data_IF_014475506469
#
_entry.id   IF_014475506469
#
_cell.length_a   1.000
_cell.length_b   1.000
_cell.length_c   1.000
_cell.angle_alpha   90.00
_cell.angle_beta   90.00
_cell.angle_gamma   90.00
#
_symmetry.space_group_name_H-M   'P 1'
#
loop_
_entity.id
_entity.type
_entity.pdbx_description
1 polymer ?
#
# COMPACT_ATOMS: atom_id res chain seq x y z
N UNK A 1 -32.13 15.08 25.26
CA UNK A 1 -30.92 14.98 24.74
C UNK A 1 -31.64 15.28 23.25
N UNK A 2 -31.32 16.04 22.44
CA UNK A 2 -30.93 16.36 21.57
C UNK A 2 -29.92 16.34 20.19
N UNK A 3 -30.49 16.72 19.08
CA UNK A 3 -29.48 16.72 17.86
C UNK A 3 -29.44 18.56 17.66
N UNK A 4 -28.17 18.22 17.05
CA UNK A 4 -28.09 19.86 16.29
C UNK A 4 -29.29 21.15 16.01
N UNK A 5 -29.91 20.01 15.19
CA UNK A 5 -31.00 20.36 14.84
C UNK A 5 -32.16 20.70 15.71
N UNK A 6 -32.09 20.32 17.20
CA UNK A 6 -33.08 20.24 18.38
C UNK A 6 -33.96 19.48 18.24
N UNK A 7 -33.79 18.56 17.46
CA UNK A 7 -34.33 17.02 17.48
C UNK A 7 -34.04 16.11 18.34
N UNK A 8 -35.32 15.25 19.21
CA UNK A 8 -35.27 14.79 20.48
C UNK A 8 -34.49 13.06 19.92
N UNK A 9 -33.34 12.65 20.69
CA UNK A 9 -32.91 11.28 20.53
C UNK A 9 -33.30 10.11 21.16
N UNK A 10 -34.11 8.99 20.65
CA UNK A 10 -34.78 8.55 21.92
C UNK A 10 -33.90 7.45 21.83
N UNK A 11 -34.00 6.22 23.07
CA UNK A 11 -32.94 5.09 22.82
C UNK A 11 -31.00 5.98 23.48
N UNK A 12 -31.71 6.93 23.22
CA UNK A 12 -30.09 7.50 23.58
C UNK A 12 -29.38 6.62 25.23
N UNK A 13 -28.25 6.46 25.56
CA UNK A 13 -28.06 5.93 26.62
C UNK A 13 -26.53 6.56 27.68
N UNK A 14 -27.77 6.77 28.57
CA UNK A 14 -26.61 7.90 29.88
C UNK A 14 -26.28 6.97 30.88
N UNK A 15 -25.04 6.98 30.92
CA UNK A 15 -24.63 6.41 31.90
C UNK A 15 -23.13 7.39 32.70
N UNK A 16 -23.16 7.17 34.22
CA UNK A 16 -22.56 8.32 34.84
C UNK A 16 -21.17 7.06 35.10
N UNK A 17 -20.14 8.21 34.62
CA UNK A 17 -18.93 7.32 34.69
C UNK A 17 -18.11 6.65 35.30
N UNK A 18 -18.46 7.09 36.68
CA UNK A 18 -17.50 6.20 38.04
C UNK A 18 -18.70 5.18 38.24
N UNK A 19 -20.14 4.80 38.15
CA UNK A 19 -20.69 3.85 38.63
C UNK A 19 -21.59 3.42 37.45
N UNK A 20 -21.74 2.10 37.78
CA UNK A 20 -22.90 1.04 36.77
C UNK A 20 -24.11 1.47 37.03
N UNK A 21 -24.76 2.98 36.65
CA UNK A 21 -25.85 3.54 36.53
C UNK A 21 -25.90 4.07 35.20
N UNK A 22 -27.48 2.83 34.51
CA UNK A 22 -27.68 3.64 32.77
C UNK A 22 -28.96 4.18 33.20
N UNK A 23 -29.71 5.08 32.33
CA UNK A 23 -30.68 5.43 31.96
C UNK A 23 -30.83 5.59 30.06
N UNK A 24 -32.13 4.92 30.06
CA UNK A 24 -32.38 5.30 28.71
C UNK A 24 -32.90 6.69 28.02
N UNK A 25 -33.13 7.20 27.17
CA UNK A 25 -33.54 8.55 27.20
C UNK A 25 -35.45 8.07 26.26
N UNK A 26 -36.68 8.82 26.30
CA UNK A 26 -37.97 8.33 25.80
C UNK A 26 -37.94 8.99 24.58
N UNK A 27 -38.87 8.89 23.59
CA UNK A 27 -39.51 9.03 22.59
C UNK A 27 -39.52 11.06 22.27
N UNK A 28 -39.23 11.54 23.44
CA UNK A 28 -39.10 13.29 23.41
C UNK A 28 -38.04 13.41 24.17
N UNK A 29 -36.99 12.40 24.11
CA UNK A 29 -35.84 12.52 24.33
C UNK A 29 -35.30 13.18 26.01
N UNK A 30 -35.74 12.54 26.81
CA UNK A 30 -36.19 12.68 28.37
C UNK A 30 -35.39 11.48 28.75
N UNK A 31 -34.47 11.67 30.02
CA UNK A 31 -34.18 10.44 30.51
C UNK A 31 -34.15 10.74 32.25
N UNK A 32 -34.24 10.20 32.99
CA UNK A 32 -33.96 9.93 34.23
C UNK A 32 -32.74 9.61 35.17
N UNK A 33 -32.22 10.16 35.72
CA UNK A 33 -31.39 9.15 36.61
C UNK A 33 -31.58 9.44 37.76
N UNK A 34 -31.41 8.47 39.30
CA UNK A 34 -31.01 8.78 40.05
C UNK A 34 -30.38 8.47 40.86
N UNK A 35 -30.20 9.35 41.84
CA UNK A 35 -28.99 9.70 42.61
C UNK A 35 -27.62 10.07 42.14
N UNK A 36 -28.04 10.73 41.40
CA UNK A 36 -26.62 11.40 40.93
C UNK A 36 -26.40 12.54 41.22
N UNK A 37 -25.16 13.56 41.68
CA UNK A 37 -24.79 14.38 42.22
C UNK A 37 -24.71 15.84 41.33
N UNK A 38 -24.53 16.91 41.69
CA UNK A 38 -23.58 17.91 41.00
C UNK A 38 -22.45 17.60 40.39
N UNK A 39 -22.31 18.12 39.05
CA UNK A 39 -20.53 17.66 39.50
C UNK A 39 -20.26 16.51 38.46
N UNK A 40 -21.52 15.58 38.32
CA UNK A 40 -21.06 14.12 38.24
C UNK A 40 -21.06 14.46 36.52
N UNK A 41 -19.66 13.23 36.05
CA UNK A 41 -19.39 13.29 34.44
C UNK A 41 -20.21 12.63 34.43
N UNK A 42 -21.08 12.44 33.19
CA UNK A 42 -22.57 11.87 32.72
C UNK A 42 -21.61 11.47 31.31
N UNK A 43 -21.47 10.22 30.65
CA UNK A 43 -21.31 9.95 29.07
C UNK A 43 -22.43 9.29 28.75
N UNK A 44 -23.07 10.03 27.42
CA UNK A 44 -24.25 9.98 26.60
C UNK A 44 -23.98 8.86 25.41
N UNK A 45 -24.52 8.43 24.82
CA UNK A 45 -23.88 7.39 23.75
C UNK A 45 -25.42 7.02 22.98
N UNK A 46 -25.46 6.93 21.67
CA UNK A 46 -26.53 6.76 21.24
C UNK A 46 -26.12 6.45 19.27
N UNK A 47 -26.72 5.25 19.14
CA UNK A 47 -26.55 4.92 17.54
C UNK A 47 -26.52 6.21 16.52
N UNK A 48 -25.61 6.67 15.91
CA UNK A 48 -25.40 7.69 14.96
C UNK A 48 -25.21 8.94 15.40
N UNK A 49 -24.70 8.90 16.82
CA UNK A 49 -23.90 10.03 17.39
C UNK A 49 -22.82 9.86 17.87
N UNK A 50 -22.28 11.27 18.03
CA UNK A 50 -20.70 10.49 18.84
C UNK A 50 -20.88 10.07 20.23
N UNK A 51 -20.16 10.30 21.05
CA UNK A 51 -20.17 9.95 22.31
C UNK A 51 -19.81 11.31 23.14
N UNK A 52 -20.77 11.58 23.78
CA UNK A 52 -20.50 13.12 24.57
C UNK A 52 -20.41 12.97 25.74
N UNK A 53 -19.70 14.02 26.89
CA UNK A 53 -19.60 13.58 27.67
C UNK A 53 -20.10 15.21 28.20
N UNK A 54 -21.18 14.95 29.42
CA UNK A 54 -21.56 16.03 30.00
C UNK A 54 -21.58 16.42 31.89
N UNK A 55 -21.74 17.41 32.55
CA UNK A 55 -21.25 17.47 33.97
C UNK A 55 -22.86 17.21 34.33
N UNK A 56 -23.32 17.11 35.12
CA UNK A 56 -24.35 16.50 35.84
C UNK A 56 -24.96 18.08 36.40
N UNK A 57 -26.05 19.09 35.97
CA UNK A 57 -26.47 19.81 36.55
C UNK A 57 -28.20 20.01 36.80
N UNK A 58 -28.28 20.68 38.05
CA UNK A 58 -29.81 20.47 38.48
C UNK A 58 -30.38 21.92 37.59
N UNK A 59 -30.68 21.92 37.22
CA UNK A 59 -31.53 23.66 36.36
C UNK A 59 -32.54 22.44 35.57
N UNK A 60 -33.68 23.32 35.25
CA UNK A 60 -35.08 22.82 34.61
C UNK A 60 -34.92 23.11 33.00
N UNK A 61 -33.31 23.55 32.67
CA UNK A 61 -32.97 23.81 31.35
C UNK A 61 -31.85 22.80 30.91
N UNK A 62 -31.65 21.60 31.68
CA UNK A 62 -30.43 21.02 31.34
C UNK A 62 -30.63 20.46 30.06
N UNK A 63 -30.21 20.34 29.01
CA UNK A 63 -29.71 19.71 27.72
C UNK A 63 -28.22 18.97 27.02
N UNK A 64 -28.50 18.30 26.48
CA UNK A 64 -27.02 17.50 26.05
C UNK A 64 -27.45 17.73 24.90
N UNK A 65 -26.67 18.27 23.65
CA UNK A 65 -26.33 18.25 22.30
C UNK A 65 -25.39 17.24 21.66
N UNK A 66 -25.71 16.16 21.25
CA UNK A 66 -25.30 15.20 20.51
C UNK A 66 -24.91 15.77 18.91
N UNK A 67 -23.57 15.83 18.90
CA UNK A 67 -23.56 15.53 17.42
C UNK A 67 -23.18 14.69 16.62
N UNK A 68 -23.99 14.25 15.35
CA UNK A 68 -24.17 13.16 14.67
C UNK A 68 -22.54 12.90 14.27
N UNK A 69 -22.74 11.35 14.42
CA UNK A 69 -21.37 10.56 14.58
C UNK A 69 -20.75 10.69 12.51
N UNK A 70 -20.56 11.79 12.10
CA UNK A 70 -19.80 12.81 10.66
C UNK A 70 -19.53 10.88 9.95
N UNK A 71 -19.17 10.18 10.48
CA UNK A 71 -19.30 8.87 9.51
C UNK A 71 -19.57 8.34 8.98
N UNK A 72 -20.63 9.25 8.57
CA UNK A 72 -21.91 8.93 7.21
C UNK A 72 -21.69 7.56 6.38
N UNK A 73 -20.50 6.99 6.93
CA UNK A 73 -19.65 5.72 5.96
C UNK A 73 -19.65 4.97 6.34
N UNK A 74 -19.55 5.29 7.80
CA UNK A 74 -19.48 3.53 8.48
C UNK A 74 -21.44 3.57 9.00
N UNK A 75 -21.99 4.04 8.71
CA UNK A 75 -23.56 3.78 8.46
C UNK A 75 -24.33 3.96 7.62
N UNK A 76 -23.64 4.44 6.53
CA UNK A 76 -24.48 4.15 4.91
C UNK A 76 -22.76 3.38 4.23
N UNK A 77 -23.69 2.55 3.16
CA UNK A 77 -22.61 2.03 2.60
C UNK A 77 -23.02 1.92 1.15
N UNK A 78 -22.01 2.40 -0.20
CA UNK A 78 -22.55 2.66 -1.48
C UNK A 78 -22.53 1.20 -1.86
N UNK A 79 -23.40 0.32 -2.48
CA UNK A 79 -24.04 -0.38 -3.34
C UNK A 79 -24.39 0.10 -4.87
N UNK A 80 -23.75 -0.14 -5.59
CA UNK A 80 -23.51 0.44 -6.92
C UNK A 80 -23.96 1.64 -7.07
N UNK A 81 -25.24 1.71 -7.78
CA UNK A 81 -25.65 3.45 -8.26
C UNK A 81 -26.38 4.06 -6.54
N UNK A 82 -26.21 3.44 -5.45
CA UNK A 82 -27.00 3.77 -4.21
C UNK A 82 -26.57 3.34 -2.94
N UNK A 83 -26.69 4.33 -1.93
CA UNK A 83 -26.11 4.64 -0.52
C UNK A 83 -27.46 3.80 0.33
N UNK A 84 -27.32 2.55 1.15
CA UNK A 84 -27.89 1.50 1.93
C UNK A 84 -27.31 1.90 3.07
N UNK A 85 -28.49 2.29 4.17
CA UNK A 85 -27.62 2.62 5.46
C UNK A 85 -27.42 0.75 5.88
N UNK A 86 -26.56 0.36 6.82
CA UNK A 86 -25.30 -0.97 7.25
C UNK A 86 -26.83 -1.60 8.10
N UNK A 87 -27.29 -0.88 8.51
CA UNK A 87 -28.70 -2.15 9.59
C UNK A 87 -29.88 -2.58 8.13
N UNK A 88 -29.92 -2.37 7.16
CA UNK A 88 -30.41 -2.80 5.86
C UNK A 88 -30.08 -3.45 5.24
N UNK A 89 -28.62 -3.69 5.47
CA UNK A 89 -28.25 -4.33 4.51
C UNK A 89 -27.86 -6.00 4.61
N UNK A 90 -28.32 -7.03 4.00
CA UNK A 90 -27.96 -8.39 4.02
C UNK A 90 -26.69 -8.88 3.10
N UNK A 91 -26.30 -7.96 2.68
CA UNK A 91 -25.30 -8.14 2.08
C UNK A 91 -23.45 -7.78 2.61
N UNK A 92 -22.72 -9.19 1.81
CA UNK A 92 -21.63 -8.92 2.54
C UNK A 92 -20.66 -8.08 2.09
N UNK A 93 -20.91 -7.08 2.58
CA UNK A 93 -19.44 -5.95 2.57
C UNK A 93 -18.68 -5.23 3.58
N UNK A 94 -17.77 -4.62 2.96
CA UNK A 94 -16.36 -4.27 3.66
C UNK A 94 -16.23 -3.06 3.13
N UNK A 95 -16.12 -1.84 4.11
CA UNK A 95 -15.55 0.02 4.15
C UNK A 95 -14.45 0.26 4.48
N UNK A 96 -13.76 0.68 4.03
CA UNK A 96 -12.19 1.26 4.29
C UNK A 96 -12.25 2.86 4.18
N UNK A 97 -11.94 3.52 4.95
CA UNK A 97 -12.26 5.43 4.83
C UNK A 97 -10.49 5.34 4.26
N UNK A 98 -10.59 6.55 3.23
CA UNK A 98 -9.34 6.69 2.06
C UNK A 98 -7.99 7.53 3.05
N UNK A 99 -7.92 8.02 4.57
CA UNK A 99 -7.77 8.57 5.32
C UNK A 99 -6.71 7.10 5.88
N UNK A 100 -7.29 6.44 5.79
CA UNK A 100 -6.70 5.06 6.58
C UNK A 100 -5.69 4.25 5.93
N UNK A 101 -6.01 4.61 4.50
CA UNK A 101 -4.78 4.18 3.32
C UNK A 101 -4.04 5.08 3.20
N UNK A 102 -3.99 6.32 3.96
CA UNK A 102 -2.67 7.19 3.64
C UNK A 102 -2.20 7.38 4.73
N UNK A 103 -2.52 6.67 5.78
CA UNK A 103 -1.32 5.74 7.00
C UNK A 103 -0.20 5.58 6.84
N UNK A 104 -0.45 4.45 5.48
CA UNK A 104 0.68 3.48 5.01
C UNK A 104 1.51 4.20 3.97
N UNK A 105 2.71 4.18 3.84
CA UNK A 105 3.82 4.58 2.95
C UNK A 105 3.45 3.59 1.78
N UNK A 106 2.53 3.63 1.16
CA UNK A 106 2.19 2.87 -0.53
C UNK A 106 2.90 3.05 -1.54
N UNK A 107 3.32 2.61 -2.57
CA UNK A 107 3.62 3.12 -3.73
C UNK A 107 2.52 2.52 -4.60
N UNK A 108 2.03 1.61 -4.14
CA UNK A 108 0.90 0.70 -5.08
C UNK A 108 -0.38 1.02 -3.90
N UNK A 109 -1.85 1.16 -4.34
CA UNK A 109 -2.79 1.05 -3.82
C UNK A 109 -3.33 0.13 -3.34
N UNK A 110 -3.16 -1.07 -4.35
CA UNK A 110 -3.49 -2.39 -4.35
C UNK A 110 -3.23 -3.13 -2.70
N UNK A 111 -1.81 -2.59 -2.51
CA UNK A 111 -0.93 -3.40 -1.42
C UNK A 111 -1.35 -2.66 0.01
N UNK A 112 -2.26 -1.60 -0.24
CA UNK A 112 -2.54 -1.56 1.31
C UNK A 112 -3.78 -2.31 1.74
N UNK A 113 -4.11 -2.94 0.78
CA UNK A 113 -5.59 -3.74 0.72
C UNK A 113 -5.54 -5.50 1.85
N UNK A 114 -4.54 -5.75 2.01
CA UNK A 114 -4.19 -7.20 2.44
C UNK A 114 -4.27 -6.52 3.95
N UNK A 115 -3.85 -5.62 4.31
CA UNK A 115 -4.11 -5.04 6.03
C UNK A 115 -4.92 -4.03 6.42
N UNK A 116 -5.90 -3.48 5.13
CA UNK A 116 -6.88 -2.40 5.50
C UNK A 116 -8.49 -3.23 5.26
N UNK A 117 -8.27 -4.07 4.58
CA UNK A 117 -9.49 -4.33 4.04
C UNK A 117 -9.96 -5.78 4.58
N UNK A 118 -10.93 -6.58 4.73
CA UNK A 118 -11.31 -7.66 5.15
C UNK A 118 -11.68 -8.48 4.15
N UNK A 119 -11.20 -9.82 4.13
CA UNK A 119 -12.10 -10.81 2.96
C UNK A 119 -11.17 -10.32 1.72
N UNK A 120 -9.95 -9.29 1.27
CA UNK A 120 -9.29 -9.63 0.50
C UNK A 120 -7.53 -9.64 0.13
N UNK A 121 -7.36 -10.57 -0.77
CA UNK A 121 -6.11 -11.05 -0.87
C UNK A 121 -5.39 -10.30 -1.64
N UNK A 122 -4.10 -9.74 -1.38
CA UNK A 122 -3.68 -9.44 -2.21
C UNK A 122 -1.99 -10.50 -2.29
N UNK A 123 -1.69 -10.14 -3.58
CA UNK A 123 -0.12 -11.22 -4.09
C UNK A 123 0.80 -10.20 -4.79
N UNK A 124 1.25 -9.44 -4.07
CA UNK A 124 2.36 -9.04 -4.87
C UNK A 124 3.54 -9.57 -5.59
N UNK A 125 4.02 -9.64 -6.60
CA UNK A 125 4.97 -10.64 -7.59
C UNK A 125 6.04 -9.72 -7.66
N UNK A 126 6.27 -8.17 -7.41
CA UNK A 126 7.77 -7.64 -6.92
C UNK A 126 7.52 -6.11 -6.53
N UNK A 127 8.16 -5.76 -5.76
CA UNK A 127 8.02 -4.56 -5.22
C UNK A 127 8.65 -3.37 -6.15
N UNK A 128 9.45 -3.50 -7.50
CA UNK A 128 10.50 -3.06 -8.27
C UNK A 128 9.66 -1.55 -8.05
N UNK A 129 10.56 -0.54 -8.22
CA UNK A 129 9.90 0.64 -8.94
C UNK A 129 8.77 0.72 -10.35
N UNK A 130 8.05 1.31 -10.50
CA UNK A 130 6.99 0.67 -11.06
C UNK A 130 6.35 -0.10 -11.45
N UNK A 131 6.46 -1.71 -11.10
CA UNK A 131 6.05 -2.51 -10.76
C UNK A 131 4.52 -2.92 -10.37
N UNK A 132 3.56 -2.26 -10.84
CA UNK A 132 2.15 -2.63 -10.30
C UNK A 132 1.05 -3.72 -10.66
N UNK A 133 1.83 -4.55 -11.13
CA UNK A 133 1.30 -5.86 -10.89
C UNK A 133 1.14 -6.69 -9.58
N UNK A 134 -0.13 -6.24 -8.77
CA UNK A 134 -0.95 -6.98 -7.45
C UNK A 134 -2.42 -7.59 -8.17
N UNK A 135 -1.90 -8.72 -8.22
CA UNK A 135 -3.27 -9.63 -7.91
C UNK A 135 -3.92 -9.61 -7.01
N UNK A 136 -5.58 -9.71 -7.16
CA UNK A 136 -6.07 -9.14 -5.83
C UNK A 136 -7.45 -10.05 -6.09
N UNK A 137 -7.93 -10.96 -4.89
CA UNK A 137 -9.17 -11.74 -5.02
C UNK A 137 -9.74 -11.47 -3.41
N UNK A 138 -11.45 -11.88 -3.90
CA UNK A 138 -12.17 -11.43 -2.90
C UNK A 138 -12.65 -13.16 -2.70
N UNK A 139 -12.11 -13.24 -1.25
CA UNK A 139 -12.55 -14.46 -0.67
C UNK A 139 -12.13 -15.88 -1.55
N UNK A 140 -10.61 -15.72 -1.80
CA UNK A 140 -9.74 -16.51 -2.88
C UNK A 140 -10.07 -16.69 -4.35
N UNK A 141 -9.44 -17.78 -4.91
CA UNK A 141 -9.74 -17.91 -6.71
C UNK A 141 -10.80 -18.86 -7.45
N UNK A 142 -11.65 -18.02 -7.31
CA UNK A 142 -12.98 -18.87 -7.53
C UNK A 142 -13.07 -19.06 -9.44
N UNK A 143 -11.84 -19.07 -9.61
CA UNK A 143 -12.32 -19.73 -11.30
C UNK A 143 -10.79 -20.32 -11.83
N UNK A 144 -10.27 -21.19 -12.71
CA UNK A 144 -9.01 -21.47 -13.42
C UNK A 144 -8.68 -20.60 -14.62
N UNK A 145 -9.79 -20.00 -14.83
CA UNK A 145 -9.18 -19.45 -16.34
C UNK A 145 -8.62 -18.04 -15.19
N UNK A 146 -7.33 -17.45 -15.87
CA UNK A 146 -6.37 -16.64 -14.77
C UNK A 146 -6.70 -15.26 -15.24
N UNK A 147 -7.21 -15.22 -16.47
CA UNK A 147 -7.73 -14.00 -17.06
C UNK A 147 -9.36 -13.34 -16.57
N UNK A 148 -9.85 -13.97 -15.49
CA UNK A 148 -10.96 -13.90 -15.27
C UNK A 148 -10.98 -13.62 -13.66
N UNK A 149 -9.82 -13.64 -13.25
CA UNK A 149 -9.84 -13.86 -11.41
C UNK A 149 -9.91 -12.64 -10.94
N UNK A 150 -9.49 -11.25 -11.80
CA UNK A 150 -9.73 -10.30 -11.08
C UNK A 150 -11.06 -10.04 -10.79
N UNK A 151 -11.38 -8.85 -9.09
CA UNK A 151 -12.82 -8.48 -9.21
C UNK A 151 -13.13 -7.20 -9.87
N UNK A 152 -14.08 -6.93 -10.16
CA UNK A 152 -14.71 -6.03 -11.02
C UNK A 152 -14.28 -4.76 -10.25
N UNK A 153 -13.49 -3.33 -10.91
CA UNK A 153 -13.14 -1.92 -10.38
C UNK A 153 -13.68 -1.11 -10.45
N UNK A 154 -14.75 -0.22 -9.89
CA UNK A 154 -15.35 0.85 -10.21
C UNK A 154 -14.78 1.57 -9.41
N UNK A 155 -14.89 3.26 -10.36
CA UNK A 155 -14.30 4.14 -9.61
C UNK A 155 -15.27 5.28 -10.49
N UNK A 156 -15.96 6.00 -8.89
CA UNK A 156 -16.98 7.34 -9.28
C UNK A 156 -17.86 6.60 -10.33
N UNK A 157 -18.33 5.29 -10.28
CA UNK A 157 -19.49 4.40 -11.00
C UNK A 157 -18.78 4.40 -12.35
N UNK A 158 -17.56 4.20 -12.85
CA UNK A 158 -17.03 4.16 -14.29
C UNK A 158 -16.10 2.54 -13.60
N UNK A 159 -16.09 1.68 -14.70
CA UNK A 159 -14.92 1.05 -14.32
C UNK A 159 -13.68 1.64 -14.77
N UNK A 160 -12.71 1.37 -13.66
CA UNK A 160 -11.34 1.19 -14.35
C UNK A 160 -10.33 0.92 -13.47
N UNK A 161 -9.16 1.01 -14.08
CA UNK A 161 -7.88 0.01 -13.56
C UNK A 161 -7.88 1.11 -12.42
N UNK A 162 -7.31 0.17 -10.72
CA UNK A 162 -7.11 1.00 -9.89
C UNK A 162 -5.30 1.33 -9.69
N UNK A 163 -4.45 0.95 -10.45
CA UNK A 163 -3.41 1.37 -10.64
C UNK A 163 -3.39 2.56 -11.26
N UNK A 164 -4.62 3.45 -12.17
CA UNK A 164 -4.33 5.19 -11.87
C UNK A 164 -5.12 5.81 -11.21
N UNK A 165 -5.06 5.17 -9.95
CA UNK A 165 -5.38 6.16 -8.47
C UNK A 165 -4.40 5.92 -7.59
N UNK A 166 -4.03 6.92 -7.02
CA UNK A 166 -3.17 7.45 -5.77
C UNK A 166 -4.17 7.35 -3.99
N UNK A 167 -3.71 7.13 -3.47
CA UNK A 167 -4.25 6.90 -1.89
C UNK A 167 -5.43 8.62 -1.26
N UNK A 168 -4.40 9.25 -2.06
CA UNK A 168 -5.39 10.67 -1.56
C UNK A 168 -6.66 11.51 -1.55
N UNK A 169 -6.39 10.71 -3.17
CA UNK A 169 -8.16 11.24 -3.56
C UNK A 169 -9.14 10.43 -3.81
N UNK A 170 -8.42 9.50 -2.68
CA UNK A 170 -9.87 8.36 -2.51
C UNK A 170 -10.84 9.25 -0.66
N UNK A 171 -12.01 8.92 -0.95
CA UNK A 171 -12.75 8.77 -0.02
C UNK A 171 -12.75 8.03 1.12
N UNK A 172 -13.72 6.75 0.30
CA UNK A 172 -14.09 5.48 0.59
C UNK A 172 -13.78 4.41 -0.35
N UNK A 173 -13.07 3.25 0.09
CA UNK A 173 -13.12 2.35 -0.60
C UNK A 173 -14.39 0.81 -0.23
N UNK A 174 -14.77 0.35 -1.29
CA UNK A 174 -16.37 -0.27 -0.21
C UNK A 174 -16.03 -2.09 -0.87
N UNK A 175 -16.15 -2.91 -0.45
CA UNK A 175 -15.64 -3.95 -1.33
C UNK A 175 -17.11 -5.03 -1.23
N UNK A 176 -17.77 -5.47 -2.80
CA UNK A 176 -18.77 -6.63 -2.39
C UNK A 176 -18.38 -7.69 -2.22
N UNK A 177 -18.67 -8.60 -1.22
CA UNK A 177 -17.93 -9.84 -1.20
C UNK A 177 -19.00 -10.87 -1.92
N UNK A 178 -19.98 -10.98 -2.17
CA UNK A 178 -21.47 -11.82 -2.47
C UNK A 178 -22.47 -11.65 -3.40
N UNK A 179 -22.77 -12.71 -3.83
CA UNK A 179 -23.50 -12.27 -4.98
C UNK A 179 -25.05 -11.45 -5.46
N UNK A 180 -24.99 -11.46 -4.02
CA UNK A 180 -26.28 -10.29 -3.65
C UNK A 180 -26.01 -8.98 -3.68
N UNK A 181 -24.85 -8.61 -3.34
CA UNK A 181 -24.26 -6.91 -3.04
C UNK A 181 -23.62 -7.03 -4.46
N UNK A 182 -23.38 -8.26 -5.61
CA UNK A 182 -22.76 -7.48 -6.67
C UNK A 182 -23.85 -8.41 -7.78
N UNK A 183 -25.00 -8.44 -7.44
CA UNK A 183 -26.16 -8.96 -8.88
C UNK A 183 -26.59 -7.76 -9.66
N UNK A 184 -26.37 -6.51 -9.60
CA UNK A 184 -26.46 -5.64 -10.71
C UNK A 184 -25.29 -5.08 -11.46
N UNK A 185 -24.49 -5.95 -11.34
CA UNK A 185 -23.40 -5.76 -12.49
C UNK A 185 -23.16 -7.09 -12.82
N UNK A 186 -24.20 -7.88 -12.97
CA UNK A 186 -24.19 -9.37 -13.33
C UNK A 186 -22.69 -10.30 -13.79
N UNK A 187 -22.50 -11.08 -14.77
CA UNK A 187 -21.39 -11.63 -14.38
C UNK A 187 -19.92 -11.11 -14.57
N UNK A 188 -19.80 -10.17 -14.67
CA UNK A 188 -18.45 -8.74 -14.31
C UNK A 188 -18.66 -8.68 -12.41
N UNK A 189 -19.83 -9.17 -11.72
CA UNK A 189 -19.40 -9.09 -10.58
C UNK A 189 -19.08 -10.15 -10.10
N UNK A 190 -19.23 -11.46 -10.85
CA UNK A 190 -19.06 -13.16 -10.31
C UNK A 190 -17.65 -13.11 -9.04
N UNK A 191 -16.78 -12.57 -9.55
CA UNK A 191 -15.46 -12.70 -8.35
C UNK A 191 -15.37 -11.60 -7.41
N UNK A 192 -17.06 -10.69 -6.82
CA UNK A 192 -16.99 -9.83 -6.22
C UNK A 192 -16.27 -8.35 -6.93
N UNK A 193 -16.74 -7.36 -6.40
CA UNK A 193 -16.43 -5.59 -6.97
C UNK A 193 -16.06 -5.15 -5.77
N UNK A 194 -15.05 -4.16 -6.48
CA UNK A 194 -14.25 -3.11 -5.66
C UNK A 194 -14.59 -1.51 -5.87
N UNK A 195 -15.88 -0.83 -5.19
CA UNK A 195 -15.89 0.50 -5.56
C UNK A 195 -15.21 1.61 -4.92
N UNK A 196 -15.14 2.73 -5.41
CA UNK A 196 -13.86 3.40 -4.87
C UNK A 196 -14.74 4.73 -5.00
N UNK A 197 -15.06 5.50 -4.09
CA UNK A 197 -15.69 6.92 -4.03
C UNK A 197 -14.33 7.84 -3.82
N UNK A 198 -14.41 8.65 -4.55
CA UNK A 198 -12.72 10.00 -4.53
C UNK A 198 -13.95 11.24 -4.04
N UNK A 199 -13.34 12.04 -3.46
CA UNK A 199 -13.35 12.99 -2.64
C UNK A 199 -13.67 14.05 -3.51
N UNK A 200 -14.58 14.70 -3.37
CA UNK A 200 -15.57 15.94 -3.94
C UNK A 200 -15.39 17.50 -3.11
N UNK A 201 -15.65 18.38 -3.82
CA UNK A 201 -15.47 19.65 -3.28
C UNK A 201 -16.73 19.95 -2.11
N UNK A 202 -16.74 20.73 -1.32
CA UNK A 202 -17.47 20.70 -0.21
C UNK A 202 -17.68 22.71 -0.37
N UNK A 203 -19.13 22.74 0.07
CA UNK A 203 -19.59 24.71 -0.22
C UNK A 203 -18.64 24.74 1.34
N UNK A 204 -18.16 25.77 0.96
CA UNK A 204 -17.30 26.91 1.53
C UNK A 204 -15.78 27.41 1.32
N UNK A 205 -14.86 27.88 1.90
CA UNK A 205 -13.66 28.59 1.36
C UNK A 205 -13.07 27.56 1.12
N UNK A 206 -11.93 28.03 0.17
CA UNK A 206 -11.27 26.83 -0.23
C UNK A 206 -9.88 26.31 0.29
N UNK A 207 -10.20 25.02 0.99
CA UNK A 207 -9.09 24.41 1.82
C UNK A 207 -7.44 23.84 0.51
N UNK A 208 -6.74 24.07 1.00
CA UNK A 208 -5.37 23.65 0.62
C UNK A 208 -4.45 22.72 1.24
N UNK A 209 -4.38 21.59 0.86
CA UNK A 209 -3.40 20.53 2.03
C UNK A 209 -2.54 20.06 1.39
N UNK A 210 -1.37 20.29 1.75
CA UNK A 210 0.08 19.96 1.03
C UNK A 210 0.80 18.92 2.07
N UNK A 211 0.88 17.50 1.55
CA UNK A 211 1.70 16.60 2.19
C UNK A 211 2.95 16.43 1.36
N UNK A 212 4.16 16.11 2.39
CA UNK A 212 5.23 15.82 1.71
C UNK A 212 6.04 14.62 2.71
N UNK A 213 6.10 13.65 1.83
CA UNK A 213 6.78 12.28 2.96
C UNK A 213 8.09 11.55 2.00
N UNK A 214 8.95 11.56 2.68
CA UNK A 214 10.32 10.71 2.70
C UNK A 214 10.46 9.45 3.15
N UNK A 215 10.52 8.45 2.58
CA UNK A 215 10.69 7.34 2.68
C UNK A 215 11.98 6.46 2.44
N UNK A 216 12.81 5.57 2.87
CA UNK A 216 13.62 4.58 2.42
C UNK A 216 13.04 2.84 2.66
N UNK A 217 13.37 2.35 1.09
CA UNK A 217 13.08 1.15 1.36
C UNK A 217 14.18 0.44 1.96
N UNK A 218 14.19 -0.91 2.14
CA UNK A 218 15.29 -1.95 2.56
C UNK A 218 14.42 -3.70 1.91
N UNK A 219 15.57 -4.24 1.67
CA UNK A 219 15.42 -5.26 1.49
C UNK A 219 15.06 -5.89 2.70
N UNK A 220 13.34 -6.45 2.98
CA UNK A 220 13.18 -7.48 4.25
C UNK A 220 13.72 -8.81 4.46
N UNK A 221 14.29 -9.22 3.18
CA UNK A 221 14.89 -10.46 3.66
C UNK A 221 16.29 -10.65 2.29
N UNK A 222 17.50 -10.66 2.83
CA UNK A 222 18.27 -10.90 1.88
C UNK A 222 18.36 -12.57 1.92
N UNK A 223 18.54 -12.86 0.65
CA UNK A 223 18.78 -14.19 0.50
C UNK A 223 20.33 -14.30 0.42
N UNK A 224 21.14 -15.43 1.64
CA UNK A 224 22.42 -15.85 1.61
C UNK A 224 22.44 -16.64 0.74
N UNK A 225 23.95 -16.38 -0.41
CA UNK A 225 24.52 -17.08 -1.02
C UNK A 225 25.65 -17.54 -0.60
N UNK A 226 25.29 -18.70 -0.63
CA UNK A 226 26.27 -19.95 -0.38
C UNK A 226 27.97 -19.65 -0.36
N UNK A 227 28.98 -19.21 0.44
CA UNK A 227 29.90 -18.67 -0.04
C UNK A 227 30.81 -20.20 -0.41
N UNK A 228 32.36 -19.03 -0.94
CA UNK A 228 33.19 -20.37 -1.54
C UNK A 228 33.88 -21.14 -0.47
N UNK A 229 34.02 -21.48 0.46
CA UNK A 229 34.43 -22.67 0.92
C UNK A 229 33.03 -23.76 1.54
N UNK A 230 31.56 -23.22 1.60
CA UNK A 230 30.95 -24.40 1.31
C UNK A 230 30.39 -25.01 0.40
N UNK A 231 30.72 -23.84 -1.04
CA UNK A 231 30.73 -24.64 -2.44
C UNK A 231 31.70 -25.38 -2.52
N UNK A 232 32.72 -24.71 -2.39
CA UNK A 232 33.49 -26.47 -2.67
C UNK A 232 33.79 -27.28 -1.73
N UNK A 233 33.29 -27.89 -0.55
CA UNK A 233 32.79 -28.60 0.13
C UNK A 233 31.50 -29.22 -0.60
N UNK A 234 30.45 -28.36 -0.83
CA UNK A 234 29.44 -29.37 -1.55
C UNK A 234 29.63 -29.96 -2.74
N UNK A 235 30.21 -28.96 -3.29
CA UNK A 235 30.79 -29.86 -4.88
C UNK A 235 31.57 -31.25 -4.99
N UNK A 236 32.43 -30.88 -4.27
CA UNK A 236 33.24 -32.32 -3.87
C UNK A 236 32.15 -33.52 -2.77
N UNK A 237 31.41 -33.43 -2.02
CA UNK A 237 30.32 -34.34 -1.62
C UNK A 237 29.49 -34.51 -2.95
N UNK A 238 29.04 -33.64 -3.79
CA UNK A 238 28.45 -34.19 -4.46
C UNK A 238 28.96 -34.81 -5.59
N UNK A 239 30.41 -34.97 -6.08
CA UNK A 239 30.98 -35.58 -7.18
C UNK A 239 31.04 -36.50 -6.56
N UNK A 240 31.54 -36.83 -5.12
CA UNK A 240 31.78 -38.27 -4.15
C UNK A 240 30.43 -39.28 -4.78
N UNK A 241 29.11 -38.55 -4.21
CA UNK A 241 27.85 -39.19 -4.37
C UNK A 241 27.94 -39.94 -6.02
N UNK A 242 27.84 -39.07 -7.03
CA UNK A 242 28.23 -39.80 -8.14
C UNK A 242 29.06 -40.45 -8.59
N UNK A 243 29.90 -40.95 -7.30
CA UNK A 243 31.31 -41.97 -7.76
C UNK A 243 31.92 -41.00 -8.69
N UNK A 244 32.00 -39.57 -8.17
CA UNK A 244 32.97 -38.94 -9.38
C UNK A 244 34.81 -38.63 -8.69
N UNK A 245 35.74 -38.33 -8.61
CA UNK A 245 36.99 -37.96 -8.32
C UNK A 245 36.53 -36.19 -7.69
N UNK A 246 37.07 -35.87 -6.52
CA UNK A 246 36.98 -34.19 -6.19
C UNK A 246 37.24 -33.35 -6.96
N UNK A 247 37.05 -32.43 -7.43
CA UNK A 247 37.00 -31.39 -7.88
C UNK A 247 37.96 -30.64 -7.27
N UNK A 248 38.25 -30.31 -5.94
CA UNK A 248 38.84 -28.89 -5.28
C UNK A 248 40.07 -30.04 -4.06
N UNK A 249 41.31 -29.54 -4.20
CA UNK A 249 41.85 -30.89 -3.11
C UNK A 249 41.89 -29.76 -1.72
N UNK A 250 42.26 -30.74 -0.50
CA UNK A 250 42.58 -30.32 0.53
C UNK A 250 42.99 -29.06 0.88
N UNK A 251 43.81 -28.63 -0.04
CA UNK A 251 44.41 -27.64 0.22
C UNK A 251 43.99 -26.26 -0.51
N UNK A 252 43.14 -26.43 -1.57
CA UNK A 252 42.11 -25.53 -2.34
C UNK A 252 40.96 -25.24 -1.47
N UNK A 253 40.45 -26.61 -0.52
CA UNK A 253 39.29 -26.16 0.16
C UNK A 253 40.01 -25.42 1.46
N UNK A 254 40.92 -25.54 2.03
CA UNK A 254 41.38 -24.56 3.23
C UNK A 254 42.06 -22.91 2.71
N UNK A 255 42.52 -23.14 1.05
CA UNK A 255 42.67 -21.66 1.36
C UNK A 255 40.94 -20.68 0.98
N UNK A 256 40.03 -21.63 0.31
CA UNK A 256 38.54 -20.96 0.36
C UNK A 256 38.11 -20.91 1.66
N UNK A 257 38.88 -21.75 2.86
CA UNK A 257 38.01 -21.54 4.11
C UNK A 257 39.16 -20.04 4.41
N UNK A 258 40.41 -20.11 4.39
CA UNK A 258 41.03 -18.66 4.90
C UNK A 258 39.80 -17.28 4.27
N UNK A 259 40.17 -17.20 2.78
CA UNK A 259 39.42 -16.31 2.12
C UNK A 259 37.89 -15.85 2.77
N UNK A 260 37.28 -17.50 3.03
CA UNK A 260 36.04 -16.80 3.53
C UNK A 260 35.96 -16.53 4.87
N UNK A 261 37.26 -16.48 6.03
CA UNK A 261 37.40 -15.87 7.04
C UNK A 261 37.44 -14.82 6.88
N UNK A 262 38.07 -14.06 5.85
CA UNK A 262 38.44 -12.80 5.62
C UNK A 262 39.69 -12.23 5.61
N UNK A 263 40.52 -13.60 5.37
CA UNK A 263 42.04 -13.56 5.64
C UNK A 263 42.31 -12.80 3.87
N UNK A 264 43.38 -12.15 4.03
CA UNK A 264 43.64 -11.81 2.56
C UNK A 264 44.98 -12.77 2.36
N UNK A 265 45.30 -13.04 1.36
CA UNK A 265 46.04 -14.12 0.93
C UNK A 265 47.13 -13.03 0.07
N UNK A 266 48.48 -13.58 -0.08
CA UNK A 266 49.59 -12.96 -0.38
C UNK A 266 49.87 -13.78 -2.29
N UNK A 267 50.58 -13.10 -2.96
CA UNK A 267 51.32 -13.37 -3.72
C UNK A 267 50.66 -13.97 -4.85
N UNK A 268 50.45 -15.22 -5.47
CA UNK A 268 49.51 -15.66 -6.45
C UNK A 268 48.33 -15.93 -6.22
N UNK A 269 48.07 -16.44 -4.98
CA UNK A 269 46.95 -16.84 -4.26
C UNK A 269 45.86 -15.79 -4.02
N UNK A 270 46.30 -14.49 -4.14
CA UNK A 270 45.23 -13.72 -3.84
C UNK A 270 44.34 -13.22 -5.35
N UNK A 271 45.19 -13.87 -6.63
CA UNK A 271 44.02 -14.20 -8.03
C UNK A 271 43.58 -15.03 -8.36
N UNK A 272 43.66 -16.04 -7.22
CA UNK A 272 43.13 -17.76 -7.12
C UNK A 272 41.98 -17.50 -6.37
N UNK A 273 41.55 -17.40 -5.22
CA UNK A 273 40.81 -17.55 -4.39
C UNK A 273 40.07 -16.50 -4.21
N UNK A 274 39.13 -16.08 -4.14
CA UNK A 274 37.87 -15.63 -4.06
C UNK A 274 36.65 -15.91 -3.10
N UNK A 275 36.21 -15.03 -2.42
CA UNK A 275 34.81 -15.30 -1.70
C UNK A 275 33.73 -13.90 -2.09
N UNK A 276 33.38 -13.66 -3.09
CA UNK A 276 32.57 -12.35 -3.61
C UNK A 276 31.09 -12.73 -2.86
N UNK A 277 30.72 -11.85 -2.04
CA UNK A 277 29.38 -11.85 -1.55
C UNK A 277 28.67 -10.92 -2.91
N UNK A 278 27.90 -11.61 -4.11
CA UNK A 278 27.19 -10.90 -4.85
C UNK A 278 26.19 -10.04 -4.17
N UNK A 279 25.67 -10.25 -2.81
CA UNK A 279 24.07 -9.53 -2.96
C UNK A 279 24.55 -7.98 -2.47
N UNK A 280 25.70 -8.06 -1.59
CA UNK A 280 26.60 -6.73 -1.26
C UNK A 280 26.72 -6.25 -2.14
N UNK A 281 27.52 -6.78 -3.07
CA UNK A 281 27.98 -6.15 -4.59
C UNK A 281 26.78 -5.37 -5.24
N UNK A 282 26.05 -6.09 -5.42
CA UNK A 282 24.74 -5.70 -6.17
C UNK A 282 24.19 -5.00 -6.11
N UNK A 283 23.78 -5.15 -4.27
CA UNK A 283 22.36 -4.10 -3.77
C UNK A 283 23.14 -3.06 -2.76
N UNK A 284 22.23 -2.15 -2.53
CA UNK A 284 22.22 -0.93 -1.96
C UNK A 284 21.43 -1.07 -0.52
N UNK A 285 21.91 -0.77 0.66
CA UNK A 285 21.35 -1.03 2.19
C UNK A 285 19.75 -0.56 2.01
N UNK A 286 19.94 0.82 1.34
CA UNK A 286 18.64 1.67 1.43
C UNK A 286 18.23 2.10 0.14
N UNK A 287 17.26 2.62 -0.20
CA UNK A 287 16.73 3.59 -1.51
C UNK A 287 15.70 4.51 -1.29
N UNK A 288 15.97 5.53 -1.61
CA UNK A 288 15.28 6.71 -1.14
C UNK A 288 13.53 6.50 -2.08
N UNK A 289 12.65 7.11 -1.69
CA UNK A 289 11.30 6.92 -1.77
C UNK A 289 10.77 8.38 -1.77
N UNK A 290 10.70 9.57 -2.48
CA UNK A 290 9.67 10.80 -2.12
C UNK A 290 8.36 10.93 -2.34
N UNK A 291 7.35 11.41 -1.89
CA UNK A 291 5.90 11.25 -2.12
C UNK A 291 5.51 12.95 -2.21
N UNK A 292 5.08 13.71 -2.88
CA UNK A 292 4.65 14.95 -3.28
C UNK A 292 2.88 14.81 -2.92
N UNK A 293 2.10 15.18 -2.20
CA UNK A 293 1.00 15.67 -2.41
C UNK A 293 0.19 17.09 -2.77
N UNK A 294 -0.72 17.82 -2.82
CA UNK A 294 -1.50 19.32 -2.93
C UNK A 294 -2.39 18.56 -3.32
N UNK A 295 -3.45 18.74 -2.48
CA UNK A 295 -4.98 18.93 -2.39
C UNK A 295 -5.66 20.13 -2.62
N UNK A 296 -6.55 20.49 -3.53
CA UNK A 296 -7.25 22.10 -3.41
C UNK A 296 -8.54 21.72 -3.35
N UNK A 297 -9.91 21.66 -2.42
CA UNK A 297 -10.95 21.93 -2.51
C UNK A 297 -11.98 23.19 -2.03
N UNK A 298 -12.90 23.38 -2.52
CA UNK A 298 -13.72 24.16 -2.43
C UNK A 298 -14.89 24.31 -3.22
N UNK A 299 -15.79 25.53 -3.03
CA UNK A 299 -16.99 25.45 -3.68
C UNK A 299 -18.22 26.47 -3.00
N UNK A 300 -19.03 26.76 -4.00
CA UNK A 300 -20.35 27.42 -3.59
C UNK A 300 -21.40 26.56 -3.84
N UNK A 301 -22.58 27.55 -3.25
CA UNK A 301 -23.56 26.45 -3.52
C UNK A 301 -24.16 26.07 -4.97
N UNK A 302 -23.52 26.61 -6.02
CA UNK A 302 -23.38 25.91 -7.73
C UNK A 302 -22.46 25.51 -7.92
N UNK A 303 -21.21 25.52 -7.39
CA UNK A 303 -20.22 24.67 -7.83
C UNK A 303 -19.19 24.20 -6.99
N UNK A 304 -18.90 22.79 -6.97
CA UNK A 304 -17.97 22.68 -6.04
C UNK A 304 -17.11 21.84 -6.68
N UNK A 305 -15.48 22.16 -6.25
CA UNK A 305 -14.49 21.27 -6.97
C UNK A 305 -13.48 20.66 -6.01
N UNK A 306 -12.57 19.61 -6.40
CA UNK A 306 -11.61 19.00 -5.79
C UNK A 306 -10.10 18.83 -6.72
N UNK A 307 -9.38 19.07 -6.40
CA UNK A 307 -8.45 19.24 -7.82
C UNK A 307 -6.91 18.33 -6.65
N UNK A 308 -6.56 17.22 -7.13
CA UNK A 308 -5.04 16.91 -5.89
C UNK A 308 -4.04 16.20 -7.27
N UNK A 309 -2.77 16.93 -6.71
CA UNK A 309 -1.59 16.37 -7.55
C UNK A 309 -0.90 15.65 -6.96
N UNK A 310 -0.26 14.61 -7.20
CA UNK A 310 0.58 14.04 -6.89
C UNK A 310 1.76 13.88 -7.52
N UNK A 311 2.87 13.77 -6.58
CA UNK A 311 4.81 13.27 -7.70
C UNK A 311 5.09 12.16 -6.30
N UNK A 312 5.57 10.96 -7.36
CA UNK A 312 5.93 10.38 -6.38
C UNK A 312 7.25 9.76 -7.27
N UNK A 313 8.42 10.13 -6.95
CA UNK A 313 9.54 9.09 -7.33
C UNK A 313 10.47 8.05 -6.36
N UNK A 314 10.58 7.22 -6.76
CA UNK A 314 10.86 5.62 -6.09
C UNK A 314 11.94 5.07 -6.86
N UNK A 315 13.29 4.58 -5.89
CA UNK A 315 14.34 4.38 -6.59
C UNK A 315 14.56 2.83 -6.36
N UNK A 316 15.01 2.29 -7.13
CA UNK A 316 15.23 0.86 -6.90
C UNK A 316 17.23 0.63 -5.98
N UNK A 317 16.73 -0.76 -5.58
CA UNK A 317 17.79 -1.12 -4.61
C UNK A 317 19.38 -1.86 -5.35
N UNK A 318 19.62 -1.20 -6.37
CA UNK A 318 20.82 -1.69 -7.11
C UNK A 318 21.55 -0.86 -6.85
N UNK A 319 23.46 -1.36 -6.53
CA UNK A 319 23.48 -0.46 -6.06
C UNK A 319 24.22 0.28 -7.17
N UNK A 320 24.71 2.12 -6.84
CA UNK A 320 24.92 2.78 -8.04
C UNK A 320 26.01 2.66 -8.68
N UNK A 321 27.45 2.03 -7.63
CA UNK A 321 28.79 1.78 -8.09
C UNK A 321 28.40 1.01 -9.62
N UNK A 322 26.79 0.43 -9.72
CA UNK A 322 26.82 -0.37 -11.37
C UNK A 322 25.91 0.34 -12.22
N UNK A 323 25.29 1.11 -11.73
CA UNK A 323 23.96 1.71 -12.41
C UNK A 323 24.36 2.75 -13.17
N UNK A 324 25.58 3.91 -12.41
CA UNK A 324 25.61 5.11 -12.49
C UNK A 324 26.47 5.22 -13.91
N UNK A 325 26.34 5.20 -15.18
CA UNK A 325 27.75 4.60 -15.97
C UNK A 325 28.06 6.00 -16.42
N UNK A 326 27.62 7.26 -16.83
CA UNK A 326 27.77 8.20 -17.01
C UNK A 326 27.21 9.50 -16.28
N UNK A 327 27.56 10.58 -16.33
CA UNK A 327 26.54 11.83 -17.00
C UNK A 327 25.33 11.88 -16.77
N UNK A 328 25.31 11.26 -18.05
CA UNK A 328 24.13 10.98 -19.48
C UNK A 328 22.64 10.28 -19.18
N UNK A 329 23.06 9.38 -18.46
CA UNK A 329 22.50 8.12 -17.99
C UNK A 329 22.66 7.38 -16.82
N UNK A 330 21.67 6.63 -16.56
CA UNK A 330 21.81 5.47 -15.24
C UNK A 330 20.94 4.59 -15.70
N UNK A 331 21.22 3.27 -15.32
CA UNK A 331 20.40 2.06 -15.52
C UNK A 331 19.61 1.79 -14.55
N UNK A 332 20.28 2.44 -13.08
CA UNK A 332 19.24 2.51 -11.65
C UNK A 332 17.47 2.42 -12.33
N UNK A 333 17.24 1.39 -11.62
CA UNK A 333 14.96 0.96 -11.49
C UNK A 333 15.00 2.47 -10.72
N UNK A 334 14.21 3.33 -11.37
CA UNK A 334 13.76 4.77 -10.81
C UNK A 334 12.37 5.00 -11.33
N UNK A 335 11.53 4.95 -10.78
CA UNK A 335 10.25 5.71 -11.28
C UNK A 335 10.14 7.05 -10.90
N UNK A 336 9.49 7.78 -11.41
CA UNK A 336 8.45 9.18 -11.50
C UNK A 336 7.39 8.71 -12.23
N UNK A 337 6.45 9.07 -10.99
CA UNK A 337 4.84 9.10 -11.39
C UNK A 337 4.18 10.34 -11.11
N UNK A 338 3.46 10.33 -11.97
CA UNK A 338 2.79 12.00 -11.66
C UNK A 338 1.06 11.40 -11.80
N UNK A 339 0.38 12.01 -10.69
CA UNK A 339 -1.32 12.00 -10.83
C UNK A 339 -2.16 13.12 -10.88
N UNK A 340 -2.85 13.33 -11.51
CA UNK A 340 -3.54 14.17 -11.55
C UNK A 340 -5.00 13.56 -11.39
N UNK A 341 -6.13 14.68 -10.78
CA UNK A 341 -7.46 14.15 -10.31
C UNK A 341 -8.15 15.44 -9.99
N UNK A 342 -9.34 15.58 -11.16
CA UNK A 342 -10.23 16.89 -10.70
C UNK A 342 -11.95 16.58 -11.14
N UNK A 343 -12.16 16.60 -10.02
CA UNK A 343 -13.71 16.58 -9.41
C UNK A 343 -14.32 17.70 -9.69
N UNK A 344 -15.00 18.25 -10.74
CA UNK A 344 -16.17 18.96 -10.60
C UNK A 344 -17.55 19.19 -10.22
N UNK A 345 -18.23 19.19 -9.73
CA UNK A 345 -19.70 19.18 -9.41
C UNK A 345 -20.43 20.75 -10.12
N UNK A 346 -21.59 21.04 -10.91
CA UNK A 346 -22.12 22.44 -10.68
C UNK A 346 -23.51 22.00 -10.85
N UNK A 347 -24.41 22.76 -9.86
CA UNK A 347 -26.08 22.66 -9.84
C UNK A 347 -26.08 23.95 -10.70
N UNK A 348 -26.45 23.83 -12.34
CA UNK A 348 -27.02 24.35 -13.01
C UNK A 348 -28.31 24.95 -12.59
N UNK A 349 -29.20 24.11 -12.50
CA UNK A 349 -30.88 24.51 -11.99
C UNK A 349 -31.37 23.00 -11.34
N UNK A 350 -32.21 23.78 -10.19
CA UNK A 350 -32.76 22.50 -9.92
C UNK A 350 -33.67 21.54 -10.15
N UNK A 351 -33.11 21.50 -11.31
CA UNK A 351 -33.29 20.26 -12.20
C UNK A 351 -32.37 19.57 -13.39
N UNK A 352 -30.75 20.26 -13.30
CA UNK A 352 -29.52 19.97 -13.64
C UNK A 352 -28.73 20.16 -13.00
N UNK A 353 -28.15 19.08 -12.97
CA UNK A 353 -26.76 19.18 -12.41
C UNK A 353 -25.62 18.03 -13.09
N UNK A 354 -24.48 18.60 -13.03
CA UNK A 354 -23.43 18.26 -14.39
C UNK A 354 -22.26 18.07 -12.83
N UNK A 355 -21.83 16.73 -13.22
CA UNK A 355 -20.62 16.42 -12.63
C UNK A 355 -19.21 16.26 -13.48
N UNK A 356 -17.99 16.74 -13.74
CA UNK A 356 -16.82 16.06 -14.92
C UNK A 356 -15.46 15.56 -13.37
N UNK A 357 -15.06 14.60 -13.81
CA UNK A 357 -14.57 13.53 -13.66
C UNK A 357 -13.49 13.74 -14.02
N UNK A 358 -12.12 14.15 -13.80
CA UNK A 358 -10.83 13.82 -15.00
C UNK A 358 -9.88 12.85 -14.07
N UNK A 359 -9.23 11.99 -14.92
CA UNK A 359 -8.35 11.33 -14.05
C UNK A 359 -7.24 11.19 -15.24
N UNK A 360 -5.69 11.62 -14.53
CA UNK A 360 -4.79 11.25 -15.26
C UNK A 360 -3.52 10.34 -14.65
N UNK A 361 -2.62 9.74 -15.36
CA UNK A 361 -0.98 9.44 -14.59
C UNK A 361 -0.42 9.56 -15.76
N UNK A 362 0.92 9.73 -15.33
CA UNK A 362 2.14 9.44 -16.21
C UNK A 362 3.15 8.88 -15.19
N UNK A 363 3.64 7.79 -16.03
CA UNK A 363 4.85 7.01 -15.51
C UNK A 363 6.13 7.23 -16.23
N UNK A 364 7.63 7.37 -16.22
CA UNK A 364 8.46 7.67 -16.17
C UNK A 364 9.69 6.78 -15.52
N UNK A 365 9.93 5.71 -16.33
CA UNK A 365 10.36 4.19 -15.71
C UNK A 365 11.64 4.37 -16.38
N UNK A 366 13.09 4.58 -15.78
CA UNK A 366 14.45 4.00 -16.28
C UNK A 366 14.43 2.46 -15.34
N UNK A 367 14.73 1.59 -16.09
CA UNK A 367 15.43 0.38 -15.71
C UNK A 367 16.71 -0.10 -16.68
N UNK A 368 17.56 -1.21 -16.21
CA UNK A 368 18.35 -1.87 -16.77
C UNK A 368 17.63 -2.92 -18.02
N UNK A 369 18.48 -2.79 -19.27
CA UNK A 369 17.85 -3.39 -19.91
C UNK A 369 17.93 -4.84 -19.67
N UNK A 370 18.21 -5.66 -18.87
CA UNK A 370 18.24 -6.95 -18.37
C UNK A 370 17.18 -6.96 -17.36
N UNK A 371 15.68 -7.80 -17.77
CA UNK A 371 14.73 -8.07 -16.93
C UNK A 371 14.98 -8.92 -15.63
N UNK A 372 14.45 -8.08 -14.67
CA UNK A 372 14.97 -8.06 -12.84
C UNK A 372 15.06 -9.29 -12.34
N UNK A 373 14.19 -9.75 -12.68
CA UNK A 373 14.03 -11.63 -12.57
C UNK A 373 15.12 -12.57 -13.16
N UNK A 374 15.91 -11.99 -14.02
CA UNK A 374 17.13 -12.39 -14.38
C UNK A 374 18.09 -12.06 -13.74
N UNK A 375 18.56 -10.67 -13.29
CA UNK A 375 19.30 -10.48 -12.52
C UNK A 375 19.54 -10.91 -11.37
N UNK A 376 18.15 -10.68 -10.83
CA UNK A 376 18.22 -11.67 -9.15
C UNK A 376 18.99 -13.43 -9.49
N UNK A 377 18.33 -14.09 -10.15
CA UNK A 377 18.43 -15.31 -10.24
C UNK A 377 19.67 -15.54 -10.78
N UNK A 378 19.89 -14.74 -11.56
CA UNK A 378 21.48 -15.46 -12.41
C UNK A 378 22.33 -14.04 -12.06
N UNK A 379 22.28 -13.12 -11.39
CA UNK A 379 23.14 -11.93 -11.04
C UNK A 379 23.19 -12.56 -9.81
N UNK A 380 22.24 -12.91 -8.40
CA UNK A 380 22.89 -12.95 -6.82
C UNK A 380 22.86 -14.06 -6.88
N UNK A 381 21.43 -14.90 -6.93
CA UNK A 381 21.56 -16.54 -6.45
C UNK A 381 22.32 -17.62 -7.16
N UNK A 382 22.68 -17.51 -8.56
CA UNK A 382 23.18 -18.34 -9.05
C UNK A 382 24.87 -17.93 -9.39
N UNK A 383 25.08 -16.81 -8.76
CA UNK A 383 26.53 -16.09 -9.33
C UNK A 383 27.51 -16.83 -8.82
N UNK A 384 28.21 -17.67 -9.19
CA UNK A 384 29.54 -17.82 -8.31
C UNK A 384 30.54 -17.05 -7.62
N UNK A 385 30.57 -17.34 -6.26
CA UNK A 385 31.31 -16.64 -4.94
C UNK A 385 32.51 -16.85 -4.91
N UNK A 386 33.57 -17.89 -5.63
CA UNK A 386 34.20 -18.30 -6.27
C UNK A 386 34.86 -17.10 -7.06
N UNK A 387 34.27 -16.50 -7.84
CA UNK A 387 34.87 -15.36 -8.95
C UNK A 387 34.71 -13.68 -8.65
N UNK A 388 36.21 -13.39 -8.99
CA UNK A 388 36.60 -12.34 -8.62
C UNK A 388 35.48 -11.07 -9.51
N UNK A 389 35.44 -10.00 -8.80
CA UNK A 389 34.23 -8.83 -9.55
C UNK A 389 35.37 -8.35 -10.73
N UNK A 390 36.58 -7.62 -9.81
CA UNK A 390 37.71 -7.46 -10.81
C UNK A 390 39.08 -8.30 -11.56
N UNK A 391 39.12 -8.52 -12.52
CA UNK A 391 40.36 -8.51 -13.20
C UNK A 391 41.49 -8.19 -12.53
N UNK A 392 42.69 -8.61 -12.26
CA UNK A 392 43.95 -8.06 -11.79
C UNK A 392 44.53 -6.35 -12.63
N UNK A 393 44.13 -6.05 -13.54
CA UNK A 393 43.93 -5.05 -14.43
C UNK A 393 42.93 -4.34 -14.19
N UNK A 394 41.92 -4.03 -13.62
CA UNK A 394 41.03 -3.47 -12.74
C UNK A 394 39.53 -3.52 -13.95
N UNK A 395 39.87 -4.12 -15.22
CA UNK A 395 38.44 -4.60 -15.62
C UNK A 395 37.60 -5.68 -14.92
N UNK A 396 36.10 -5.23 -15.35
CA UNK A 396 35.51 -6.35 -15.02
C UNK A 396 35.23 -7.71 -15.30
N UNK A 397 35.42 -8.62 -14.61
CA UNK A 397 35.81 -10.15 -14.78
C UNK A 397 35.06 -10.77 -15.15
N UNK A 398 35.07 -11.39 -16.86
CA UNK A 398 33.94 -12.15 -17.37
C UNK A 398 34.71 -13.69 -18.05
N UNK A 399 34.15 -14.58 -17.04
CA UNK A 399 34.03 -15.58 -17.70
C UNK A 399 33.40 -15.85 -18.69
N UNK A 400 32.00 -15.53 -18.45
CA UNK A 400 30.74 -15.56 -18.88
C UNK A 400 30.48 -14.12 -18.68
N UNK A 401 28.53 -13.77 -18.87
CA UNK A 401 27.75 -12.80 -18.94
C UNK A 401 27.40 -13.06 -17.32
N UNK A 402 26.99 -14.32 -17.49
CA UNK A 402 26.46 -15.26 -16.06
C UNK A 402 27.34 -15.22 -15.21
N UNK A 403 28.55 -15.01 -14.90
CA UNK A 403 29.72 -15.19 -14.39
C UNK A 403 29.61 -13.50 -13.41
N UNK A 404 29.40 -12.64 -13.76
CA UNK A 404 29.84 -11.66 -13.23
C UNK A 404 28.29 -10.58 -13.31
N UNK A 405 27.68 -10.89 -12.57
CA UNK A 405 26.44 -9.94 -12.52
C UNK A 405 26.12 -8.22 -12.38
N UNK A 406 27.61 -7.93 -12.35
CA UNK A 406 27.83 -6.42 -12.33
C UNK A 406 27.60 -5.74 -13.61
N UNK A 407 28.20 -6.86 -14.59
CA UNK A 407 28.02 -6.15 -15.84
C UNK A 407 26.73 -6.04 -16.56
N UNK A 408 25.74 -7.38 -15.70
CA UNK A 408 24.14 -6.87 -16.50
C UNK A 408 23.52 -5.73 -16.09
N UNK A 409 23.71 -5.09 -15.00
CA UNK A 409 23.66 -4.27 -14.66
C UNK A 409 23.97 -2.79 -15.64
N UNK A 410 25.42 -2.69 -15.57
CA UNK A 410 26.01 -1.88 -16.65
C UNK A 410 25.35 -2.12 -18.28
N UNK A 411 25.57 -3.52 -18.85
CA UNK A 411 25.25 -3.46 -20.33
C UNK A 411 24.28 -2.87 -20.78
N UNK A 412 24.21 -1.85 -21.07
CA UNK A 412 23.17 -1.00 -21.60
C UNK A 412 23.62 -1.73 -23.22
#
# INVERSE_FOLDING_TARGET
>A
ILDPDGTPIPGAIVNVTEQSRIALSDDNGFFSLKNVKAGDELCVSSIGYKNTTATAEFNDNFKIVMEPDVDEYLHTMPIAFTRKPKKFMTESTSAVAGEKLQKYPITVLQNAFSSTVTGIETYEWSSEPGWTETAMYIRGIRTMNSGARNPLIIVDNVERDLSFLDAFPIENITILKDAAATAIYGMRGANGAILVTTKRGETGKTKIDFTQEVGFQMLSNKMENQNAYNKALTTNRVLYLDGSDPQYSDEQIEMYRRVTAGEELEGIDRYRYFNTNWFDELYRDMAPTYKTNMQISGGSSRARYYVSFSYLRQEGMWNSKWTEYNDKFSTQHVLNRYNLRSNLDIDVNKYLNVSLDLGGRIDNISQPRTGVFSLVTFGAVEADPMAPVYTPNGELYSKSTAQNPARLLGSS
#
